data_IF_131790832910
#
_entry.id   IF_131790832910
#
_cell.length_a   1.000
_cell.length_b   1.000
_cell.length_c   1.000
_cell.angle_alpha   90.00
_cell.angle_beta   90.00
_cell.angle_gamma   90.00
#
_symmetry.space_group_name_H-M   'P 1'
#
loop_
_entity.id
_entity.type
_entity.pdbx_description
1 polymer ?
#
# COMPACT_ATOMS: atom_id res chain seq x y z
N UNK A 1 -13.14 21.38 3.10
CA UNK A 1 -12.00 21.55 2.24
C UNK A 1 -10.09 20.70 3.25
N UNK A 2 -10.22 21.11 4.59
CA UNK A 2 -9.56 20.49 5.21
C UNK A 2 -9.00 19.18 5.00
N UNK A 3 -9.75 18.01 4.70
CA UNK A 3 -9.27 16.74 4.68
C UNK A 3 -8.97 16.20 3.29
N UNK A 4 -9.50 17.15 1.83
CA UNK A 4 -9.19 17.08 0.84
C UNK A 4 -7.29 16.98 0.44
N UNK A 5 -7.46 18.67 0.88
CA UNK A 5 -5.79 19.15 1.51
C UNK A 5 -4.79 17.95 2.20
N UNK A 6 -5.50 17.28 3.75
CA UNK A 6 -4.79 16.56 4.34
C UNK A 6 -4.23 15.59 3.31
N UNK A 7 -5.44 15.26 2.70
CA UNK A 7 -5.39 13.22 2.26
C UNK A 7 -4.43 13.77 0.43
N UNK A 8 -4.20 15.02 -0.05
CA UNK A 8 -3.50 15.10 -0.80
C UNK A 8 -2.09 15.30 -0.37
N UNK A 9 -1.86 16.08 0.95
CA UNK A 9 -0.60 16.65 1.28
C UNK A 9 0.18 14.99 1.90
N UNK A 10 -0.72 14.65 2.49
CA UNK A 10 -0.11 12.98 2.90
C UNK A 10 0.12 11.87 1.92
N UNK A 11 -0.47 11.84 0.66
CA UNK A 11 -0.42 11.27 -0.50
C UNK A 11 0.86 11.71 -1.03
N UNK A 12 1.24 12.87 -1.65
CA UNK A 12 2.65 13.03 -1.95
C UNK A 12 3.92 12.52 -0.86
N UNK A 13 3.54 12.84 0.29
CA UNK A 13 4.41 12.29 1.04
C UNK A 13 4.52 10.35 1.14
N UNK A 14 3.71 9.82 1.09
CA UNK A 14 3.81 8.33 0.95
C UNK A 14 4.40 7.88 -0.16
N UNK A 15 3.74 8.60 -1.29
CA UNK A 15 4.74 8.85 -2.42
C UNK A 15 6.73 8.73 -2.66
N UNK A 16 7.12 10.22 -1.79
CA UNK A 16 8.42 10.79 -1.55
C UNK A 16 8.75 9.39 -0.39
N UNK A 17 8.22 8.95 0.72
CA UNK A 17 8.88 8.08 1.17
C UNK A 17 9.13 6.90 0.94
N UNK A 18 7.95 6.33 -0.06
CA UNK A 18 8.01 5.53 -1.04
C UNK A 18 9.26 5.11 -1.54
N UNK A 19 9.51 6.43 -2.53
CA UNK A 19 11.03 6.49 -3.26
C UNK A 19 12.13 6.20 -2.57
N UNK A 20 12.36 7.31 -1.43
CA UNK A 20 13.25 6.83 -0.65
C UNK A 20 13.58 5.50 -0.34
N UNK A 21 12.26 4.54 0.19
CA UNK A 21 12.22 3.04 0.80
C UNK A 21 12.56 2.51 -0.39
N UNK A 22 12.92 2.85 -1.97
CA UNK A 22 12.88 2.05 -2.56
C UNK A 22 14.78 2.05 -2.95
N UNK A 23 15.69 3.28 -2.74
CA UNK A 23 16.56 2.98 -2.80
C UNK A 23 16.85 2.07 -1.44
N UNK A 24 16.84 2.26 -0.84
CA UNK A 24 17.03 1.33 0.88
C UNK A 24 16.87 -0.24 0.28
N UNK A 25 15.84 -0.24 -0.30
CA UNK A 25 15.79 -2.13 -0.39
C UNK A 25 16.56 -1.98 -1.51
N UNK A 26 17.30 -0.86 -2.81
CA UNK A 26 17.89 -1.53 -3.94
C UNK A 26 19.24 -1.60 -2.95
N UNK A 27 19.86 -0.35 -1.93
CA UNK A 27 21.04 -0.70 -1.72
C UNK A 27 21.09 -2.26 -0.68
N UNK A 28 20.21 -2.70 0.15
CA UNK A 28 19.91 -3.72 0.87
C UNK A 28 20.26 -4.84 -0.09
N UNK A 29 19.67 -4.88 -1.37
CA UNK A 29 19.64 -6.20 -2.34
C UNK A 29 21.19 -5.96 -2.90
N UNK A 30 21.88 -4.99 -3.45
CA UNK A 30 23.32 -4.71 -3.01
C UNK A 30 24.15 -6.09 -2.50
N UNK A 31 23.89 -4.43 -1.18
CA UNK A 31 24.69 -5.62 -0.22
C UNK A 31 24.65 -7.16 0.35
N UNK A 32 23.42 -7.60 0.00
CA UNK A 32 23.44 -8.91 -0.15
C UNK A 32 23.61 -9.74 -0.88
N UNK A 33 24.43 -9.41 -2.20
CA UNK A 33 25.04 -9.99 -2.96
C UNK A 33 23.66 -10.26 -4.54
N UNK A 34 22.60 -9.57 -4.45
CA UNK A 34 21.46 -10.26 -5.16
C UNK A 34 20.63 -11.50 -4.73
N UNK A 35 20.91 -11.70 -3.59
CA UNK A 35 20.31 -13.09 -3.20
C UNK A 35 18.93 -13.40 -2.96
N UNK A 36 18.17 -13.99 -2.94
CA UNK A 36 16.55 -14.47 -2.79
C UNK A 36 16.47 -13.80 -0.78
N UNK A 37 15.50 -13.16 -1.01
CA UNK A 37 15.76 -12.54 0.75
C UNK A 37 15.16 -13.90 1.62
N UNK A 38 15.75 -13.83 2.76
CA UNK A 38 14.92 -15.21 4.18
C UNK A 38 12.99 -14.74 4.01
N UNK A 39 12.27 -15.28 4.50
CA UNK A 39 11.15 -14.52 4.66
C UNK A 39 11.26 -13.59 5.67
N UNK A 40 11.72 -14.36 6.92
CA UNK A 40 11.73 -13.40 8.40
C UNK A 40 12.54 -11.96 7.63
N UNK A 41 13.63 -11.72 6.98
CA UNK A 41 14.20 -10.87 6.22
C UNK A 41 13.68 -9.81 5.91
N UNK A 42 12.80 -10.39 4.91
CA UNK A 42 11.65 -9.34 4.06
C UNK A 42 10.60 -8.80 4.59
N UNK A 43 10.06 -9.76 6.21
CA UNK A 43 9.05 -8.93 7.02
C UNK A 43 9.68 -7.92 8.08
N UNK A 44 10.97 -8.59 8.63
CA UNK A 44 11.45 -7.00 8.78
C UNK A 44 11.92 -6.20 8.62
N UNK A 45 12.04 -6.05 7.02
CA UNK A 45 12.48 -4.95 6.85
C UNK A 45 10.59 -4.34 6.52
N UNK A 46 9.46 -5.32 5.82
CA UNK A 46 8.44 -4.74 5.74
C UNK A 46 8.04 -4.02 7.24
N UNK A 47 8.21 -4.30 8.27
CA UNK A 47 8.02 -4.02 9.60
C UNK A 47 8.22 -2.21 9.96
N UNK A 48 10.32 -2.08 9.44
CA UNK A 48 10.26 -1.24 9.63
C UNK A 48 9.85 0.14 8.65
N UNK A 49 9.57 -0.58 7.40
CA UNK A 49 8.78 0.26 6.58
C UNK A 49 7.87 0.74 6.97
N UNK A 50 6.65 0.23 7.32
CA UNK A 50 5.67 0.55 8.25
C UNK A 50 5.53 1.14 9.20
N UNK A 51 6.61 0.79 10.20
CA UNK A 51 7.01 1.92 11.13
C UNK A 51 7.06 2.72 11.39
N UNK A 52 8.63 3.07 10.81
CA UNK A 52 8.91 4.54 10.02
C UNK A 52 7.08 5.11 9.11
N UNK A 53 6.36 4.66 8.63
CA UNK A 53 5.55 5.46 7.52
C UNK A 53 4.81 5.80 8.42
N UNK A 54 4.02 5.11 9.66
CA UNK A 54 3.24 5.21 10.82
C UNK A 54 4.23 6.77 11.42
N UNK A 55 5.32 6.81 11.61
CA UNK A 55 5.60 7.94 12.53
C UNK A 55 5.89 8.98 11.56
N UNK A 56 6.33 9.23 10.58
CA UNK A 56 6.63 10.05 9.49
C UNK A 56 4.59 10.58 9.42
N UNK A 57 3.45 9.68 9.16
CA UNK A 57 2.84 10.32 9.28
C UNK A 57 1.93 11.18 11.04
N UNK A 58 2.42 10.25 11.31
CA UNK A 58 2.02 10.83 13.09
C UNK A 58 2.61 12.29 13.46
N UNK A 59 3.42 12.26 13.17
CA UNK A 59 4.70 13.97 12.99
C UNK A 59 4.08 14.88 12.27
N UNK A 60 3.28 14.52 10.86
CA UNK A 60 2.71 15.44 9.96
C UNK A 60 1.37 15.75 10.35
N UNK A 61 1.01 15.05 11.35
CA UNK A 61 -0.48 15.44 11.65
C UNK A 61 -0.19 16.28 13.48
N UNK A 62 1.14 16.30 13.82
CA UNK A 62 1.60 16.81 15.02
C UNK A 62 1.41 18.30 14.60
N UNK A 63 0.81 19.61 15.17
CA UNK A 63 1.29 20.94 15.28
C UNK A 63 2.33 21.38 15.78
N UNK A 64 3.24 21.30 15.36
CA UNK A 64 4.33 21.79 15.87
C UNK A 64 4.54 23.07 15.72
N UNK A 65 4.20 23.55 17.37
CA UNK A 65 4.51 25.02 16.97
C UNK A 65 5.74 25.54 18.35
N UNK A 66 6.53 26.29 17.27
CA UNK A 66 7.94 26.42 17.99
C UNK A 66 8.03 27.44 18.90
N UNK A 67 6.90 28.02 19.19
CA UNK A 67 6.61 28.86 20.51
C UNK A 67 5.71 27.96 21.50
N UNK A 68 5.78 27.01 21.74
CA UNK A 68 5.18 26.39 22.61
C UNK A 68 5.95 25.13 22.81
N UNK A 69 6.13 24.89 24.10
CA UNK A 69 7.06 23.18 24.47
C UNK A 69 6.13 22.11 23.99
N UNK A 70 4.76 22.34 23.90
CA UNK A 70 3.62 21.45 24.23
C UNK A 70 2.96 21.18 23.15
N UNK A 71 3.31 19.82 22.38
CA UNK A 71 2.86 18.94 21.54
C UNK A 71 1.33 19.35 21.69
N UNK A 72 0.76 20.43 20.82
CA UNK A 72 -0.57 20.56 20.26
C UNK A 72 -1.28 19.16 19.59
N UNK A 73 -1.59 18.01 20.26
CA UNK A 73 -2.33 17.57 19.15
C UNK A 73 -3.94 17.69 19.02
N UNK A 74 -4.00 18.02 17.45
CA UNK A 74 -4.94 18.45 16.26
C UNK A 74 -5.80 17.42 16.32
N UNK A 75 -6.66 16.74 16.84
CA UNK A 75 -7.42 15.94 16.64
C UNK A 75 -8.12 16.10 15.07
N UNK A 76 -7.79 17.02 14.60
CA UNK A 76 -9.03 17.38 13.30
C UNK A 76 -7.71 17.00 12.26
N UNK A 77 -6.63 16.82 12.20
CA UNK A 77 -5.90 16.23 12.08
C UNK A 77 -5.34 14.10 11.81
N UNK A 78 -4.93 14.50 12.91
CA UNK A 78 -4.92 13.37 13.61
C UNK A 78 -5.86 11.95 13.23
N UNK A 79 -7.25 12.05 13.39
CA UNK A 79 -8.27 10.96 12.77
C UNK A 79 -8.00 10.94 11.68
N UNK A 80 -8.32 11.98 10.92
CA UNK A 80 -8.46 11.65 9.45
C UNK A 80 -7.36 11.03 9.03
N UNK A 81 -5.45 11.34 9.51
CA UNK A 81 -4.58 11.04 9.57
C UNK A 81 -4.12 9.58 9.35
N UNK A 82 -4.68 9.74 10.55
CA UNK A 82 -4.87 7.98 11.16
C UNK A 82 -5.72 6.77 10.04
N UNK A 83 -6.92 7.35 9.62
CA UNK A 83 -7.60 6.99 8.85
C UNK A 83 -7.63 6.85 7.15
N UNK A 84 -6.50 7.75 7.00
CA UNK A 84 -5.97 7.82 5.59
C UNK A 84 -4.65 6.77 5.80
N UNK A 85 -3.70 6.36 6.64
CA UNK A 85 -2.97 5.88 6.88
C UNK A 85 -2.98 4.49 6.98
N UNK A 86 -4.67 3.79 7.49
CA UNK A 86 -4.91 2.78 7.34
C UNK A 86 -5.50 2.29 6.31
N UNK A 87 -6.39 3.31 5.32
CA UNK A 87 -6.93 2.90 3.89
C UNK A 87 -6.05 2.55 2.97
N UNK A 88 -4.69 3.39 3.22
CA UNK A 88 -3.35 2.88 2.30
C UNK A 88 -2.95 1.52 2.84
N UNK A 89 -2.56 1.16 4.09
CA UNK A 89 -1.62 0.00 4.20
C UNK A 89 -3.29 -1.09 3.83
N UNK A 90 -4.85 -1.01 3.91
CA UNK A 90 -4.75 -2.06 3.60
C UNK A 90 -5.15 -2.16 2.08
N UNK A 91 -4.90 -0.92 1.31
CA UNK A 91 -5.30 -1.11 -0.08
C UNK A 91 -3.94 -1.81 -0.69
N UNK A 92 -3.15 -1.44 0.26
CA UNK A 92 -1.76 -2.21 -0.25
C UNK A 92 -1.53 -3.81 0.11
N UNK A 93 -2.32 -4.35 0.97
CA UNK A 93 -2.53 -5.49 1.30
C UNK A 93 -3.86 -6.23 0.52
N UNK A 94 -4.51 -5.52 0.43
CA UNK A 94 -5.56 -6.23 -1.15
C UNK A 94 -4.85 -6.17 -1.88
N UNK A 95 -4.15 -4.98 -2.69
CA UNK A 95 -3.61 -5.47 -3.79
C UNK A 95 -2.23 -7.10 -4.26
N UNK A 96 -1.92 -7.12 -3.04
CA UNK A 96 -1.10 -8.23 -2.61
C UNK A 96 -1.82 -9.53 -2.77
N UNK A 97 -2.77 -9.60 -2.23
CA UNK A 97 -3.71 -10.70 -2.25
C UNK A 97 -4.31 -10.87 -3.66
N UNK A 98 -4.93 -10.01 -4.70
CA UNK A 98 -5.17 -9.67 -5.81
C UNK A 98 -4.29 -10.30 -6.73
N UNK A 99 -3.06 -9.77 -6.47
CA UNK A 99 -1.93 -10.22 -7.81
C UNK A 99 -1.89 -11.76 -7.23
N UNK A 100 -1.45 -12.33 -6.18
CA UNK A 100 -1.19 -13.90 -6.12
C UNK A 100 -2.53 -14.16 -6.31
N UNK A 101 -3.72 -14.19 -6.36
CA UNK A 101 -5.07 -15.01 -7.23
C UNK A 101 -5.07 -15.00 -8.69
N UNK A 102 -4.37 -13.62 -9.31
CA UNK A 102 -4.32 -13.30 -10.34
C UNK A 102 -2.88 -14.25 -11.19
N UNK A 103 -2.14 -14.28 -10.14
CA UNK A 103 -0.50 -15.18 -11.30
C UNK A 103 -1.04 -16.51 -10.49
N UNK A 104 -1.69 -17.48 -10.13
CA UNK A 104 -1.84 -18.42 -9.32
C UNK A 104 -2.52 -19.05 -10.29
N UNK A 105 -2.95 -18.85 -11.06
CA UNK A 105 -3.87 -19.29 -12.84
C UNK A 105 -2.37 -19.66 -13.65
N UNK A 106 -1.74 -18.50 -13.63
CA UNK A 106 0.21 -18.68 -15.09
C UNK A 106 0.88 -19.17 -14.07
N UNK A 107 1.83 -20.07 -14.01
CA UNK A 107 2.77 -20.46 -13.68
C UNK A 107 3.86 -19.88 -14.48
N UNK A 108 3.85 -18.53 -13.96
CA UNK A 108 5.42 -18.34 -14.87
C UNK A 108 6.39 -18.02 -13.87
N UNK A 109 7.43 -18.33 -13.69
CA UNK A 109 8.62 -19.19 -12.56
C UNK A 109 8.89 -17.21 -11.85
N UNK A 110 8.00 -16.89 -11.96
CA UNK A 110 8.72 -15.22 -11.53
C UNK A 110 8.28 -15.45 -10.08
N UNK A 111 9.41 -15.53 -9.48
CA UNK A 111 9.63 -15.74 -8.03
C UNK A 111 9.05 -14.94 -7.18
N UNK A 112 8.09 -16.23 -7.02
CA UNK A 112 7.26 -16.27 -5.85
C UNK A 112 7.50 -15.69 -4.62
N UNK A 113 7.60 -15.01 -4.19
CA UNK A 113 8.08 -13.89 -2.98
C UNK A 113 7.13 -14.99 -1.84
N UNK A 114 7.70 -15.25 -0.83
CA UNK A 114 6.98 -15.74 0.11
C UNK A 114 5.80 -15.27 0.82
N UNK A 115 4.79 -15.20 0.86
CA UNK A 115 3.39 -15.05 1.03
C UNK A 115 2.97 -15.16 2.30
N UNK A 116 3.18 -14.94 3.92
CA UNK A 116 2.53 -15.50 5.07
C UNK A 116 0.88 -14.42 5.22
N UNK A 117 -0.14 -14.54 4.91
CA UNK A 117 -0.66 -13.87 5.16
C UNK A 117 -1.60 -13.33 6.77
N UNK A 118 -0.73 -14.42 7.73
CA UNK A 118 -0.74 -13.76 9.40
C UNK A 118 0.01 -12.99 9.78
N UNK A 119 1.39 -13.05 8.94
CA UNK A 119 2.56 -11.55 9.13
C UNK A 119 1.68 -10.63 8.45
N UNK A 120 1.09 -10.46 7.37
CA UNK A 120 0.48 -9.54 6.54
C UNK A 120 -0.34 -8.32 7.53
N UNK A 121 -1.51 -9.37 8.28
CA UNK A 121 -2.58 -8.89 9.23
C UNK A 121 -1.34 -8.44 11.02
N UNK A 122 -0.35 -9.18 10.80
CA UNK A 122 0.27 -9.14 11.90
C UNK A 122 0.89 -7.48 12.02
N UNK A 123 1.78 -7.38 10.63
CA UNK A 123 1.76 -6.11 10.44
C UNK A 123 0.43 -5.05 10.36
N UNK A 124 -0.29 -5.22 9.87
CA UNK A 124 -1.38 -3.98 9.96
C UNK A 124 -1.37 -3.44 11.59
N UNK A 125 -1.50 -4.67 12.39
CA UNK A 125 -1.89 -4.66 14.02
C UNK A 125 -0.93 -3.49 14.20
N UNK A 126 0.31 -4.01 14.26
CA UNK A 126 1.44 -3.87 14.34
C UNK A 126 1.49 -2.09 14.18
N UNK A 127 1.12 -1.80 12.63
CA UNK A 127 1.07 -0.41 12.26
C UNK A 127 0.24 0.61 13.42
N UNK A 128 -1.13 -0.11 13.76
CA UNK A 128 -2.12 0.30 14.06
C UNK A 128 -1.63 0.54 15.51
N UNK A 129 -1.23 -0.67 16.47
CA UNK A 129 -0.30 -0.30 17.68
C UNK A 129 0.76 1.03 17.77
N UNK A 130 1.33 0.84 16.88
CA UNK A 130 2.34 2.24 16.86
C UNK A 130 1.98 3.63 16.57
N UNK A 131 1.00 3.95 16.13
CA UNK A 131 0.09 4.91 15.98
C UNK A 131 -0.37 5.25 17.03
N UNK A 132 -1.40 4.15 17.88
CA UNK A 132 -1.70 4.43 19.20
C UNK A 132 -0.71 4.73 20.44
N UNK A 133 0.56 4.50 20.10
CA UNK A 133 1.44 3.98 20.92
C UNK A 133 2.58 5.52 20.74
N UNK A 134 2.08 6.35 19.91
CA UNK A 134 2.70 7.46 19.21
C UNK A 134 1.96 8.91 19.93
N UNK A 135 0.85 8.27 20.40
CA UNK A 135 -0.62 9.12 20.58
C UNK A 135 -0.02 9.39 22.01
N UNK A 136 0.02 8.37 22.89
CA UNK A 136 0.93 8.44 24.33
C UNK A 136 1.73 8.82 24.45
N UNK A 137 3.20 8.86 23.24
CA UNK A 137 4.37 8.88 23.78
C UNK A 137 4.68 9.54 22.61
N UNK A 138 4.16 11.12 22.38
CA UNK A 138 4.70 11.59 21.05
C UNK A 138 6.24 12.06 21.23
N UNK A 139 7.32 12.08 22.29
CA UNK A 139 8.37 12.13 22.58
C UNK A 139 8.99 11.18 21.43
N UNK A 140 8.65 9.90 21.05
CA UNK A 140 9.78 9.07 20.33
C UNK A 140 9.34 9.38 18.79
N UNK A 141 8.92 10.34 18.37
CA UNK A 141 9.16 11.06 16.96
C UNK A 141 9.95 11.77 16.94
N UNK A 142 11.00 12.26 18.10
CA UNK A 142 12.38 12.91 18.26
C UNK A 142 13.33 11.98 17.73
N UNK A 143 13.18 10.65 17.17
CA UNK A 143 14.88 9.70 16.93
C UNK A 143 14.82 10.65 15.83
N UNK A 144 16.48 10.76 15.79
CA UNK A 144 17.34 11.56 14.41
C UNK A 144 17.16 10.76 13.17
N UNK A 145 16.66 9.38 13.18
CA UNK A 145 16.40 8.93 12.16
C UNK A 145 14.85 9.31 11.03
N UNK A 146 14.25 9.50 11.81
CA UNK A 146 12.57 10.44 11.78
C UNK A 146 13.07 11.46 10.95
N UNK A 147 13.77 12.43 12.04
CA UNK A 147 14.14 13.76 11.55
C UNK A 147 14.98 13.88 10.34
N UNK A 148 15.85 12.69 10.28
CA UNK A 148 16.52 12.88 8.28
C UNK A 148 15.29 12.22 7.36
N UNK A 149 14.28 11.25 7.70
CA UNK A 149 13.62 11.27 6.92
C UNK A 149 12.56 12.18 6.40
N UNK A 150 12.00 13.13 7.17
CA UNK A 150 11.29 14.03 7.41
C UNK A 150 11.88 15.61 6.40
N UNK A 151 13.74 15.91 6.79
CA UNK A 151 13.77 16.48 6.04
C UNK A 151 14.31 16.63 4.55
N UNK A 152 14.47 14.94 4.21
CA UNK A 152 14.93 14.71 2.70
C UNK A 152 13.11 14.80 1.93
N UNK A 153 11.92 14.06 2.80
CA UNK A 153 10.70 14.15 2.31
C UNK A 153 10.78 15.89 1.96
N UNK A 154 10.86 16.91 2.98
CA UNK A 154 10.67 18.27 2.42
C UNK A 154 11.61 18.57 1.48
N UNK A 155 13.06 18.41 1.27
CA UNK A 155 13.80 18.71 0.50
C UNK A 155 13.52 18.07 -1.16
N UNK A 156 12.85 17.21 -0.99
CA UNK A 156 12.45 16.39 -2.66
C UNK A 156 10.81 17.25 -2.96
N UNK A 157 9.84 17.15 -1.90
CA UNK A 157 8.38 18.24 -1.58
C UNK A 157 9.12 19.53 -2.49
N UNK A 158 9.70 20.23 -2.45
CA UNK A 158 10.55 21.65 -2.39
C UNK A 158 11.05 21.58 -4.04
N UNK A 159 11.62 20.34 -4.66
CA UNK A 159 12.45 20.51 -5.29
C UNK A 159 11.71 20.59 -6.71
N UNK A 160 12.06 21.50 -7.61
CA UNK A 160 11.16 21.99 -8.92
C UNK A 160 10.58 20.79 -9.69
N UNK A 161 11.67 20.09 -10.34
CA UNK A 161 10.98 18.45 -11.06
C UNK A 161 10.53 17.47 -10.31
N UNK A 162 11.18 17.04 -9.23
CA UNK A 162 10.16 15.99 -8.49
C UNK A 162 9.11 16.20 -7.97
N UNK A 163 9.19 17.42 -7.26
CA UNK A 163 7.77 18.03 -6.33
C UNK A 163 6.87 17.55 -7.03
N UNK A 164 7.06 18.58 -8.86
CA UNK A 164 6.07 18.34 -9.72
C UNK A 164 5.66 16.60 -9.48
N UNK A 165 6.63 16.23 -10.23
CA UNK A 165 5.70 14.62 -10.12
C UNK A 165 5.34 13.85 -9.05
N UNK A 166 5.85 14.21 -8.12
CA UNK A 166 5.08 13.86 -6.55
C UNK A 166 3.41 14.62 -6.32
N UNK A 167 3.78 15.63 -6.56
CA UNK A 167 1.87 15.69 -6.75
C UNK A 167 1.33 15.27 -7.38
N UNK A 168 1.60 14.81 -8.55
CA UNK A 168 0.99 14.07 -9.44
C UNK A 168 0.53 12.71 -8.87
N UNK A 169 1.71 12.30 -8.20
CA UNK A 169 1.14 10.73 -7.78
C UNK A 169 0.15 11.23 -6.49
N UNK A 170 0.56 12.47 -5.42
CA UNK A 170 -0.09 12.16 -4.69
C UNK A 170 -1.70 12.55 -5.21
N UNK A 171 -2.29 13.61 -6.62
CA UNK A 171 -3.76 13.72 -6.93
C UNK A 171 -3.79 12.00 -7.24
N UNK A 172 -2.97 11.12 -8.14
CA UNK A 172 -3.62 9.90 -8.29
C UNK A 172 -4.01 9.04 -7.02
N UNK A 173 -3.09 9.24 -6.18
CA UNK A 173 -3.82 8.72 -4.53
C UNK A 173 -4.73 9.00 -4.03
N UNK A 174 -5.22 10.62 -4.00
CA UNK A 174 -6.46 11.18 -3.94
C UNK A 174 -7.61 10.44 -4.66
N UNK A 175 -7.47 10.05 -6.28
CA UNK A 175 -8.29 9.61 -6.60
C UNK A 175 -8.59 8.16 -6.45
N UNK A 176 -7.80 7.08 -6.27
CA UNK A 176 -7.67 5.98 -5.59
C UNK A 176 -8.13 5.51 -4.58
N UNK A 177 -7.96 6.70 -3.63
CA UNK A 177 -8.99 6.33 -2.33
C UNK A 177 -10.34 6.86 -2.55
N UNK A 178 -10.70 7.91 -3.24
CA UNK A 178 -11.81 8.17 -3.68
C UNK A 178 -12.74 6.67 -4.41
N UNK A 179 -11.85 6.73 -5.01
CA UNK A 179 -12.93 5.20 -5.90
C UNK A 179 -12.95 4.21 -5.09
N UNK A 180 -12.21 3.87 -4.37
CA UNK A 180 -12.00 2.75 -3.13
C UNK A 180 -13.54 3.12 -2.63
N UNK A 181 -13.79 4.23 -2.05
CA UNK A 181 -14.46 4.81 -1.08
C UNK A 181 -16.40 4.67 -1.85
N UNK A 182 -16.00 5.11 -3.25
CA UNK A 182 -17.58 4.80 -3.87
C UNK A 182 -17.38 3.37 -4.34
N UNK A 183 -16.77 2.54 -4.01
CA UNK A 183 -17.00 1.18 -4.59
C UNK A 183 -17.40 0.18 -3.22
N UNK A 184 -17.12 1.07 -1.95
CA UNK A 184 -17.45 0.57 -0.84
C UNK A 184 -19.03 1.00 -0.64
N UNK A 185 -19.62 1.91 -1.31
CA UNK A 185 -21.12 2.73 -1.00
C UNK A 185 -21.63 1.94 -2.06
N UNK A 186 -21.41 1.65 -3.12
CA UNK A 186 -21.84 0.36 -4.47
C UNK A 186 -22.41 -0.55 -3.89
N UNK A 187 -23.38 -1.14 -4.33
CA UNK A 187 -23.93 -2.38 -3.95
C UNK A 187 -22.93 -3.48 -5.07
N UNK A 188 -22.52 -4.85 -4.45
CA UNK A 188 -21.84 -5.36 -5.10
C UNK A 188 -22.31 -5.92 -6.80
N UNK A 189 -22.17 -5.76 -7.87
CA UNK A 189 -22.80 -6.55 -8.88
C UNK A 189 -23.47 -8.07 -8.22
N UNK A 190 -24.22 -8.23 -8.48
CA UNK A 190 -24.63 -10.18 -8.61
C UNK A 190 -23.50 -10.55 -8.75
N UNK A 191 -23.07 -11.60 -8.37
CA UNK A 191 -21.91 -12.38 -8.44
C UNK A 191 -22.82 -13.63 -9.99
N UNK A 192 -22.34 -13.47 -10.96
CA UNK A 192 -23.24 -13.99 -12.20
C UNK A 192 -22.16 -15.81 -11.35
N UNK A 193 -23.51 -16.10 -11.43
CA UNK A 193 -23.37 -17.67 -10.62
C UNK A 193 -22.57 -18.54 -12.49
N UNK A 194 -21.75 -19.19 -12.27
CA UNK A 194 -20.73 -20.01 -13.14
C UNK A 194 -21.42 -21.36 -13.58
N UNK A 195 -22.81 -21.74 -13.35
CA UNK A 195 -23.67 -22.22 -13.55
C UNK A 195 -24.37 -21.67 -15.11
N UNK A 196 -24.57 -20.71 -15.76
CA UNK A 196 -25.22 -20.46 -16.53
C UNK A 196 -24.37 -19.94 -17.72
N UNK A 197 -23.18 -20.43 -17.52
CA UNK A 197 -22.21 -20.61 -18.82
C UNK A 197 -22.00 -21.81 -19.31
N UNK A 198 -22.19 -22.39 -19.00
CA UNK A 198 -22.01 -24.55 -19.33
C UNK A 198 -23.09 -24.47 -20.71
N UNK A 199 -24.00 -23.78 -20.61
CA UNK A 199 -25.53 -24.54 -21.60
C UNK A 199 -25.31 -23.48 -23.45
N UNK A 200 -24.20 -23.27 -23.53
CA UNK A 200 -24.18 -23.11 -24.93
C UNK A 200 -23.39 -23.51 -25.79
N UNK A 201 -22.45 -24.68 -25.62
CA UNK A 201 -21.64 -25.51 -26.67
C UNK A 201 -22.51 -26.74 -26.94
N UNK A 202 -23.76 -26.41 -27.73
CA UNK A 202 -24.30 -27.44 -28.48
C UNK A 202 -23.46 -27.80 -29.55
N UNK A 203 -22.47 -27.99 -29.37
CA UNK A 203 -21.62 -28.42 -30.57
C UNK A 203 -20.92 -29.64 -30.90
N UNK A 204 -21.91 -30.84 -30.74
CA UNK A 204 -21.83 -32.36 -30.89
C UNK A 204 -22.66 -32.89 -31.96
N UNK A 205 -22.69 -32.36 -33.01
CA UNK A 205 -23.21 -33.05 -34.51
C UNK A 205 -21.97 -32.89 -35.17
N UNK A 206 -21.10 -33.64 -35.15
CA UNK A 206 -20.21 -34.54 -36.04
C UNK A 206 -20.93 -36.01 -36.31
N UNK A 207 -21.69 -36.21 -37.19
CA UNK A 207 -21.72 -37.44 -37.95
C UNK A 207 -20.67 -37.65 -38.03
N UNK A 208 -20.36 -39.11 -37.24
CA UNK A 208 -19.15 -39.72 -37.73
C UNK A 208 -19.43 -40.61 -39.20
N UNK A 209 -18.89 -40.04 -40.34
CA UNK A 209 -19.60 -40.70 -41.39
C UNK A 209 -18.71 -42.19 -41.48
N UNK A 210 -19.33 -43.09 -41.64
CA UNK A 210 -19.04 -44.24 -40.99
C UNK A 210 -18.06 -45.19 -42.78
N UNK A 211 -17.42 -45.28 -42.53
CA UNK A 211 -16.35 -45.62 -44.07
C UNK A 211 -16.74 -46.94 -44.30
N UNK A 212 -17.99 -47.66 -44.44
CA UNK A 212 -17.95 -48.61 -44.60
C UNK A 212 -19.36 -48.76 -45.94
N UNK A 213 -19.36 -47.89 -46.75
CA UNK A 213 -20.13 -48.15 -48.38
C UNK A 213 -19.23 -47.65 -49.27
N UNK A 214 -18.02 -48.59 -49.24
CA UNK A 214 -17.15 -48.42 -50.65
C UNK A 214 -17.01 -50.01 -50.62
N UNK A 215 -17.46 -50.64 -51.05
CA UNK A 215 -17.20 -52.19 -52.19
C UNK A 215 -18.48 -52.54 -52.70
#
# INVERSE_FOLDING_TARGET
MILLTLLFKLGVRFAIFNFIWFFIELVHKVLTGMRPPFLAEQYILKAIKYVLLVSITFTYCLDFDPAKPTYALDWQKLVPGGLILMLYLLGKFQKQQEQIKFFGGFQLPLQQRPYAKNLEIALLILSAMTFIGLYFYPQLTEIGLLHWFESNIHSLENAFLLGFIFQVLGFLFVISVLIRLLKAFLPKPPKADPEQMQDTDDFTDYEEISDKQLD
#
